data_IF_456815974249
#
_entry.id   IF_456815974249
#
_cell.length_a   1.000
_cell.length_b   1.000
_cell.length_c   1.000
_cell.angle_alpha   90.00
_cell.angle_beta   90.00
_cell.angle_gamma   90.00
#
_symmetry.space_group_name_H-M   'P 1'
#
loop_
_entity.id
_entity.type
_entity.pdbx_description
1 polymer ?
#
# COMPACT_ATOMS: atom_id res chain seq x y z
N UNK A 1 3.77 4.49 14.30
CA UNK A 1 3.41 5.13 12.80
C UNK A 1 5.08 5.76 12.30
N UNK A 2 5.19 5.16 11.54
CA UNK A 2 6.30 5.55 10.94
C UNK A 2 6.05 7.20 10.39
N UNK A 3 7.39 8.07 11.02
CA UNK A 3 7.40 9.49 9.73
C UNK A 3 8.90 9.60 8.95
N UNK A 4 9.52 8.25 8.80
CA UNK A 4 10.79 7.83 8.27
C UNK A 4 10.79 7.74 6.84
N UNK A 5 9.31 7.26 6.47
CA UNK A 5 9.35 6.56 4.27
C UNK A 5 7.74 7.36 4.20
N UNK A 6 8.40 7.73 2.92
CA UNK A 6 7.15 8.37 2.24
C UNK A 6 5.96 8.22 1.68
N UNK A 7 5.75 6.56 1.88
CA UNK A 7 4.86 5.82 2.04
C UNK A 7 4.24 5.35 3.05
N UNK A 8 2.59 5.53 2.94
CA UNK A 8 1.68 4.72 4.10
C UNK A 8 1.44 3.37 3.66
N UNK A 9 1.63 2.30 4.38
CA UNK A 9 1.00 1.04 3.56
C UNK A 9 0.20 0.22 4.80
N UNK A 10 -0.31 -0.72 4.28
CA UNK A 10 -0.78 -1.78 5.41
C UNK A 10 -0.98 -3.13 4.81
N UNK A 11 -0.73 -4.21 5.57
CA UNK A 11 -0.88 -5.59 4.84
C UNK A 11 -2.61 -5.96 4.27
N UNK A 12 -2.61 -6.79 3.49
CA UNK A 12 -3.38 -7.37 2.83
C UNK A 12 -3.83 -8.83 2.57
N UNK A 13 -5.05 -8.91 2.63
CA UNK A 13 -5.32 -10.56 2.29
C UNK A 13 -5.22 -10.49 0.24
N UNK A 14 -5.15 -11.15 -0.33
CA UNK A 14 -4.26 -12.60 -0.11
C UNK A 14 -2.78 -11.87 -0.25
N UNK A 15 -1.95 -12.21 0.90
CA UNK A 15 -0.50 -12.15 1.36
C UNK A 15 0.58 -13.62 0.85
N UNK A 16 1.63 -13.14 0.80
CA UNK A 16 2.67 -14.43 0.60
C UNK A 16 3.42 -14.47 1.64
N UNK A 17 4.17 -13.52 2.20
CA UNK A 17 5.18 -13.52 3.81
C UNK A 17 4.77 -11.93 4.20
N UNK A 18 4.49 -12.65 5.59
CA UNK A 18 3.91 -11.41 5.91
C UNK A 18 4.37 -11.49 7.63
N UNK A 19 4.72 -10.27 8.24
CA UNK A 19 4.88 -9.98 9.64
C UNK A 19 3.40 -10.38 10.56
N UNK A 20 3.18 -11.07 11.10
CA UNK A 20 2.51 -11.18 12.56
C UNK A 20 1.74 -9.94 13.00
N UNK A 21 1.01 -9.48 12.48
CA UNK A 21 0.20 -8.57 12.64
C UNK A 21 -1.11 -8.39 13.87
N UNK A 22 -0.69 -7.83 15.02
CA UNK A 22 -2.14 -7.88 15.75
C UNK A 22 -3.31 -7.41 15.52
N UNK A 23 -3.56 -6.81 14.67
CA UNK A 23 -4.86 -6.00 14.14
C UNK A 23 -5.15 -7.21 13.53
N UNK A 24 -6.38 -6.60 12.73
CA UNK A 24 -7.40 -7.38 11.94
C UNK A 24 -6.21 -7.35 10.09
N UNK A 25 -6.14 -7.79 9.50
CA UNK A 25 -5.64 -8.13 8.15
C UNK A 25 -6.89 -7.07 7.24
N UNK A 26 -6.23 -6.22 5.92
CA UNK A 26 -6.93 -5.58 5.60
C UNK A 26 -8.01 -6.28 4.42
N UNK A 27 -8.83 -6.65 3.71
CA UNK A 27 -9.21 -7.43 3.00
C UNK A 27 -9.65 -6.50 1.84
N UNK A 28 -9.28 -6.14 0.63
CA UNK A 28 -9.42 -5.59 -0.36
C UNK A 28 -10.86 -6.08 -1.56
N UNK A 29 -11.52 -7.30 -0.88
CA UNK A 29 -12.92 -7.50 -1.50
C UNK A 29 -14.08 -7.40 -0.93
N UNK A 30 -14.16 -7.09 0.60
CA UNK A 30 -14.80 -6.58 1.12
C UNK A 30 -15.21 -4.90 1.69
N UNK A 31 -13.98 -4.58 0.69
CA UNK A 31 -14.05 -3.16 0.81
C UNK A 31 -15.12 -2.30 -0.69
N UNK A 32 -15.77 -1.40 -0.44
CA UNK A 32 -16.60 -0.66 -1.65
C UNK A 32 -15.66 0.43 -2.68
N UNK A 33 -14.61 0.85 -1.73
CA UNK A 33 -14.15 1.80 -2.20
C UNK A 33 -12.76 1.70 -2.55
N UNK A 34 -12.40 0.19 -2.67
CA UNK A 34 -11.12 0.17 -3.21
C UNK A 34 -10.67 -0.27 -4.31
N UNK A 35 -10.01 0.66 -4.70
CA UNK A 35 -9.15 1.11 -5.99
C UNK A 35 -8.05 0.43 -6.52
N UNK A 36 -7.67 -0.59 -7.13
CA UNK A 36 -6.17 -0.64 -7.84
C UNK A 36 -5.71 0.61 -8.44
N UNK A 37 -4.23 0.97 -7.54
CA UNK A 37 -3.62 2.38 -8.73
C UNK A 37 -2.81 1.84 -9.84
N UNK A 38 -3.58 2.10 -11.23
CA UNK A 38 -2.95 1.88 -12.77
C UNK A 38 -1.24 2.80 -12.73
N UNK A 39 -0.49 1.97 -13.76
CA UNK A 39 0.40 2.66 -13.97
C UNK A 39 1.03 3.96 -15.09
N UNK A 40 1.00 4.67 -14.72
CA UNK A 40 0.98 5.91 -15.49
C UNK A 40 0.40 6.81 -14.99
N UNK A 41 -0.77 6.55 -13.56
CA UNK A 41 -1.50 7.29 -12.89
C UNK A 41 -0.49 8.25 -12.35
N UNK A 42 -0.71 9.49 -12.05
CA UNK A 42 -0.16 10.35 -11.06
C UNK A 42 0.37 9.76 -9.38
N UNK A 43 -0.20 8.88 -9.36
CA UNK A 43 0.06 8.61 -7.93
C UNK A 43 0.98 7.28 -7.96
N UNK A 44 1.15 6.70 -8.97
CA UNK A 44 1.93 6.13 -8.98
C UNK A 44 3.44 6.50 -9.36
N UNK A 45 3.28 7.54 -10.31
CA UNK A 45 4.39 8.74 -10.63
C UNK A 45 5.15 9.23 -9.54
N UNK A 46 3.91 9.67 -8.96
CA UNK A 46 4.61 10.37 -7.36
C UNK A 46 5.72 9.47 -6.80
N UNK A 47 6.14 7.97 -6.95
CA UNK A 47 6.72 7.23 -6.11
C UNK A 47 8.47 7.37 -6.48
N UNK A 48 9.08 7.32 -5.71
CA UNK A 48 10.47 7.66 -6.22
C UNK A 48 10.56 6.65 -7.07
N UNK A 49 11.21 6.95 -8.38
CA UNK A 49 11.82 6.10 -9.90
C UNK A 49 12.03 4.96 -9.31
N UNK A 50 13.05 4.50 -8.43
CA UNK A 50 13.48 3.23 -8.10
C UNK A 50 12.28 2.48 -6.94
N UNK A 51 11.13 3.19 -6.70
CA UNK A 51 10.51 2.76 -5.80
C UNK A 51 9.19 1.33 -6.35
N UNK A 52 8.79 2.21 -7.48
CA UNK A 52 7.70 1.34 -7.89
C UNK A 52 8.25 0.28 -9.77
N UNK A 53 7.22 -0.34 -9.50
CA UNK A 53 7.06 -1.04 -11.21
C UNK A 53 6.11 -1.41 -11.07
N UNK A 54 5.99 -1.25 -12.82
CA UNK A 54 4.63 -1.97 -13.33
C UNK A 54 4.59 -3.84 -14.04
N UNK A 55 3.38 -4.63 -13.27
CA UNK A 55 3.27 -5.34 -13.39
C UNK A 55 1.51 -5.76 -13.65
N UNK A 56 1.80 -6.07 -14.95
CA UNK A 56 0.43 -6.30 -15.62
C UNK A 56 -0.50 -4.99 -15.21
N UNK A 57 -0.39 -4.01 -15.37
CA UNK A 57 -0.97 -2.16 -15.32
C UNK A 57 -0.95 -1.72 -13.88
N UNK A 58 -0.88 -2.76 -12.74
CA UNK A 58 -0.26 -2.11 -11.52
C UNK A 58 0.79 -1.59 -11.34
N UNK A 59 0.34 -0.71 -10.16
CA UNK A 59 1.33 0.25 -10.11
C UNK A 59 2.07 -0.71 -8.66
N UNK A 60 3.26 -1.28 -8.53
CA UNK A 60 3.77 -1.84 -7.86
C UNK A 60 4.62 -0.88 -7.13
N UNK A 61 5.20 -1.34 -5.35
CA UNK A 61 6.43 -0.52 -4.81
C UNK A 61 6.89 -1.30 -4.07
N UNK A 62 8.17 -0.79 -3.68
CA UNK A 62 9.35 -1.41 -2.90
C UNK A 62 9.60 -0.52 -1.90
N UNK A 63 9.62 -0.58 -0.47
CA UNK A 63 10.21 0.46 0.33
C UNK A 63 11.02 -0.61 1.07
N UNK A 64 12.32 -0.36 1.31
CA UNK A 64 13.62 -1.04 2.07
C UNK A 64 13.87 0.17 3.33
N UNK A 65 13.60 -0.63 4.27
CA UNK A 65 14.17 0.15 5.84
C UNK A 65 15.87 0.00 6.22
N UNK A 66 16.17 0.90 6.98
CA UNK A 66 17.55 0.91 7.54
C UNK A 66 17.90 -0.63 8.13
N UNK A 67 16.88 -1.00 9.18
CA UNK A 67 17.42 -2.73 9.75
C UNK A 67 16.66 -3.38 8.98
N UNK A 68 16.85 -3.27 7.90
CA UNK A 68 16.89 -4.45 6.78
C UNK A 68 15.84 -4.86 6.45
N UNK A 69 14.96 -4.57 7.05
CA UNK A 69 13.13 -4.97 6.50
C UNK A 69 12.66 -4.29 5.44
N UNK A 70 11.73 -5.08 4.52
CA UNK A 70 11.17 -4.27 3.61
C UNK A 70 9.83 -4.20 3.57
N UNK A 71 9.07 -3.96 2.52
CA UNK A 71 7.72 -3.79 1.84
C UNK A 71 7.52 -3.76 0.47
N UNK A 72 6.65 -4.93 -0.25
CA UNK A 72 6.86 -4.95 -1.40
C UNK A 72 5.18 -5.22 -1.42
N UNK A 73 4.61 -4.36 -2.42
CA UNK A 73 3.43 -4.82 -2.72
C UNK A 73 2.69 -3.76 -4.11
N UNK A 74 1.13 -3.88 -4.23
CA UNK A 74 0.47 -2.74 -5.01
C UNK A 74 0.19 -1.68 -4.29
N UNK A 75 -0.06 -0.29 -4.96
CA UNK A 75 -0.32 0.98 -4.66
C UNK A 75 -2.13 0.84 -5.03
N UNK A 76 -2.80 1.29 -4.12
CA UNK A 76 -4.06 1.61 -4.25
C UNK A 76 -4.63 2.53 -3.30
N UNK A 77 -5.96 2.83 -3.71
CA UNK A 77 -6.66 3.92 -3.18
C UNK A 77 -7.53 3.20 -2.29
N UNK A 78 -7.86 4.10 -0.96
CA UNK A 78 -8.54 3.38 -0.34
C UNK A 78 -9.33 4.52 0.46
N UNK A 79 -10.84 4.84 0.51
CA UNK A 79 -10.93 5.50 2.14
C UNK A 79 -10.58 5.40 3.78
N UNK A 80 -9.90 5.92 4.13
CA UNK A 80 -9.71 5.67 5.85
C UNK A 80 -10.91 6.76 6.79
N UNK A 81 -11.14 6.08 7.75
CA UNK A 81 -12.01 6.59 9.00
C UNK A 81 -10.65 6.97 9.85
N UNK A 82 -10.51 7.76 10.73
CA UNK A 82 -9.79 8.02 11.61
C UNK A 82 -10.95 8.98 12.70
N UNK A 83 -11.14 8.18 13.65
CA UNK A 83 -12.34 8.82 14.15
C UNK A 83 -13.97 9.26 13.76
N UNK A 84 -13.87 10.65 13.92
CA UNK A 84 -15.45 11.12 12.90
C UNK A 84 -14.90 11.63 11.51
N UNK A 85 -13.23 11.96 11.03
CA UNK A 85 -13.00 12.23 10.23
C UNK A 85 -12.58 10.81 8.77
N UNK A 86 -13.72 11.25 7.40
CA UNK A 86 -13.21 10.46 6.31
C UNK A 86 -12.44 10.85 5.45
N UNK A 87 -11.23 10.46 4.82
CA UNK A 87 -9.96 10.46 3.90
C UNK A 87 -10.63 9.80 2.73
N UNK A 88 -11.03 10.08 1.34
CA UNK A 88 -11.36 9.15 0.74
C UNK A 88 -10.04 9.58 -0.48
N UNK A 89 -9.89 8.18 -0.69
CA UNK A 89 -9.42 8.16 -2.07
C UNK A 89 -7.93 8.39 -1.46
N UNK A 90 -7.64 7.90 -0.64
CA UNK A 90 -6.12 8.22 -0.27
C UNK A 90 -5.31 6.78 -0.55
N UNK A 91 -4.27 7.65 -1.46
CA UNK A 91 -3.35 6.29 -1.90
C UNK A 91 -2.17 5.47 -0.99
N UNK A 92 -2.47 4.46 -0.69
CA UNK A 92 -1.32 3.86 0.16
C UNK A 92 -0.76 2.56 -0.76
N UNK A 93 0.24 1.58 0.18
CA UNK A 93 0.63 0.21 -0.56
C UNK A 93 -0.07 -0.72 0.10
N UNK A 94 -0.39 -1.38 -0.29
CA UNK A 94 -1.05 -2.88 -0.49
C UNK A 94 0.10 -3.78 -0.24
N UNK A 95 0.61 -3.80 0.94
CA UNK A 95 1.82 -4.96 0.95
C UNK A 95 1.41 -6.19 0.84
N UNK A 96 2.08 -7.16 -0.21
CA UNK A 96 1.92 -8.52 0.00
C UNK A 96 3.37 -9.16 0.21
N UNK A 97 4.19 -8.58 0.43
CA UNK A 97 5.55 -9.48 1.15
C UNK A 97 6.09 -8.22 2.00
N UNK A 98 6.54 -8.80 3.23
CA UNK A 98 6.93 -7.66 4.18
C UNK A 98 7.39 -8.34 5.53
#
# INVERSE_FOLDING_TARGET
MDTSSDLIWVQCQPYDRCYKQGDPIFNPVTSASYTVVQCGSPACDALIVNDHHCQASKCGYEVNYTDGSYTKGTLMLETFTFRQTMILNMSIGRGHNN
#
